data_IF_057283051898
#
_entry.id   IF_057283051898
#
_cell.length_a   1.000
_cell.length_b   1.000
_cell.length_c   1.000
_cell.angle_alpha   90.00
_cell.angle_beta   90.00
_cell.angle_gamma   90.00
#
_symmetry.space_group_name_H-M   'P 1'
#
loop_
_entity.id
_entity.type
_entity.pdbx_description
1 polymer ?
#
# COMPACT_ATOMS: atom_id res chain seq x y z
N UNK A 1 17.97 -16.70 0.39
CA UNK A 1 18.59 -15.95 1.80
C UNK A 1 19.14 -14.55 1.26
N UNK A 2 19.21 -13.78 0.17
CA UNK A 2 19.67 -12.99 -0.49
C UNK A 2 18.39 -11.97 -0.34
N UNK A 3 16.97 -11.86 -0.13
CA UNK A 3 16.06 -11.31 -0.52
C UNK A 3 15.72 -10.61 0.76
N UNK A 4 16.17 -11.73 2.07
CA UNK A 4 15.64 -11.23 3.42
C UNK A 4 16.78 -10.54 3.42
N UNK A 5 17.82 -10.11 3.22
CA UNK A 5 19.37 -9.58 3.39
C UNK A 5 18.57 -7.38 3.03
N UNK A 6 17.90 -7.71 1.25
CA UNK A 6 17.44 -6.25 1.47
C UNK A 6 16.12 -5.95 2.20
N UNK A 7 15.24 -6.91 2.42
CA UNK A 7 14.32 -6.76 3.75
C UNK A 7 15.19 -5.93 4.74
N UNK A 8 16.35 -6.60 5.50
CA UNK A 8 16.22 -6.50 6.88
C UNK A 8 17.12 -5.43 6.33
N UNK A 9 17.82 -4.77 5.20
CA UNK A 9 18.65 -3.80 5.06
C UNK A 9 17.41 -2.26 5.17
N UNK A 10 16.35 -2.67 4.21
CA UNK A 10 15.60 -1.29 4.22
C UNK A 10 14.40 -1.25 5.69
N UNK A 11 14.61 -2.45 6.29
CA UNK A 11 13.91 -2.18 7.78
C UNK A 11 14.89 -1.42 8.78
N UNK A 12 16.26 -1.55 8.91
CA UNK A 12 17.40 -0.59 9.21
C UNK A 12 17.59 0.56 8.70
N UNK A 13 16.88 1.10 7.46
CA UNK A 13 16.93 2.07 6.74
C UNK A 13 15.98 2.93 7.44
N UNK A 14 14.92 2.69 7.23
CA UNK A 14 13.67 3.16 7.99
C UNK A 14 13.71 3.64 9.41
N UNK A 15 14.44 2.68 9.89
CA UNK A 15 14.94 2.87 11.17
C UNK A 15 15.82 4.26 11.82
N UNK A 16 16.84 4.19 10.73
CA UNK A 16 17.88 5.41 10.70
C UNK A 16 16.88 6.49 10.84
N UNK A 17 16.27 6.28 9.81
CA UNK A 17 15.45 7.54 8.81
C UNK A 17 14.54 8.17 9.89
N UNK A 18 13.53 6.82 10.54
CA UNK A 18 12.85 7.84 11.76
C UNK A 18 13.25 8.45 13.19
N UNK A 19 14.44 7.62 13.34
CA UNK A 19 15.24 8.18 14.55
C UNK A 19 15.97 9.09 14.31
N UNK A 20 16.57 9.87 13.26
CA UNK A 20 16.83 10.95 12.82
C UNK A 20 16.06 12.08 12.68
N UNK A 21 14.39 11.75 12.84
CA UNK A 21 13.83 12.74 12.23
C UNK A 21 12.69 12.98 13.78
N UNK A 22 12.89 12.28 14.57
CA UNK A 22 12.78 12.08 16.22
C UNK A 22 13.79 12.90 16.10
N UNK A 23 14.74 12.77 16.67
CA UNK A 23 15.73 13.55 17.05
C UNK A 23 16.28 15.23 16.62
N UNK A 24 15.69 15.39 15.21
CA UNK A 24 15.57 16.72 14.82
C UNK A 24 14.59 17.66 14.91
N UNK A 25 13.80 16.97 14.94
CA UNK A 25 12.26 17.43 14.86
C UNK A 25 11.82 18.69 16.15
N UNK A 26 11.82 19.81 15.97
CA UNK A 26 11.75 20.96 17.46
C UNK A 26 10.60 20.69 17.72
N UNK A 27 9.71 20.16 17.02
CA UNK A 27 7.81 20.20 17.54
C UNK A 27 7.58 19.11 18.88
N UNK A 28 8.56 18.39 18.91
CA UNK A 28 8.33 17.40 19.74
C UNK A 28 8.21 17.71 21.03
N UNK A 29 7.82 18.98 21.60
CA UNK A 29 7.52 19.44 22.90
C UNK A 29 7.03 18.64 23.80
N UNK A 30 6.38 17.33 24.11
CA UNK A 30 5.98 15.90 24.81
C UNK A 30 7.47 15.55 24.96
N UNK A 31 8.04 15.58 26.04
CA UNK A 31 9.91 15.43 26.25
C UNK A 31 9.13 14.12 26.72
N UNK A 32 8.85 12.88 26.00
CA UNK A 32 8.78 11.51 26.44
C UNK A 32 10.59 10.82 26.26
N UNK A 33 10.49 9.88 27.38
CA UNK A 33 11.85 10.13 27.89
C UNK A 33 12.70 9.31 26.46
N UNK A 34 14.16 8.91 26.45
CA UNK A 34 14.95 8.61 25.45
C UNK A 34 14.07 7.11 24.92
N UNK A 35 13.86 6.54 26.67
CA UNK A 35 13.27 5.41 26.39
C UNK A 35 11.92 4.96 25.42
N UNK A 36 11.19 6.17 26.42
CA UNK A 36 9.85 5.91 25.84
C UNK A 36 9.73 6.02 24.20
N UNK A 37 10.38 6.94 23.78
CA UNK A 37 10.44 7.36 22.29
C UNK A 37 11.33 6.24 21.32
N UNK A 38 11.98 5.57 22.05
CA UNK A 38 12.55 4.04 21.80
C UNK A 38 11.41 2.77 21.62
N UNK A 39 10.61 2.77 23.04
CA UNK A 39 9.81 2.17 22.62
C UNK A 39 8.69 2.40 21.45
N UNK A 40 8.04 3.40 21.50
CA UNK A 40 7.85 4.04 20.69
C UNK A 40 7.40 3.91 19.11
N UNK A 41 9.31 4.41 18.52
CA UNK A 41 9.44 4.20 17.66
C UNK A 41 9.54 2.49 17.03
N UNK A 42 10.21 2.37 18.50
CA UNK A 42 10.43 0.68 17.74
C UNK A 42 8.65 -0.36 17.59
N UNK A 43 8.23 0.00 18.71
CA UNK A 43 7.00 -0.71 18.22
C UNK A 43 6.10 -0.38 17.24
N UNK A 44 6.40 1.03 16.27
CA UNK A 44 6.07 1.61 15.14
C UNK A 44 6.65 0.72 14.15
N UNK A 45 7.65 0.73 14.44
CA UNK A 45 8.91 -0.39 13.28
C UNK A 45 8.24 -1.88 13.94
N UNK A 46 7.80 -2.41 14.65
CA UNK A 46 7.57 -3.39 14.59
C UNK A 46 6.44 -3.92 13.92
N UNK A 47 5.80 -2.72 14.03
CA UNK A 47 4.31 -3.16 13.67
C UNK A 47 4.49 -2.41 11.72
N UNK A 48 5.50 -1.79 11.30
CA UNK A 48 5.61 -1.70 9.77
C UNK A 48 6.08 -3.29 9.27
N UNK A 49 7.29 -3.65 10.38
CA UNK A 49 7.86 -4.66 9.65
C UNK A 49 6.93 -5.83 9.88
N UNK A 50 6.41 -6.45 10.97
CA UNK A 50 5.10 -7.10 10.54
C UNK A 50 4.12 -6.75 9.16
N UNK A 51 3.93 -5.92 9.16
CA UNK A 51 3.00 -5.25 7.98
C UNK A 51 3.36 -5.94 6.48
N UNK A 52 5.27 -5.26 6.66
CA UNK A 52 5.93 -5.61 5.16
C UNK A 52 6.04 -7.33 5.03
N UNK A 53 6.15 -8.09 6.24
CA UNK A 53 6.35 -9.25 6.13
C UNK A 53 4.99 -9.51 5.55
N UNK A 54 4.08 -9.52 6.39
CA UNK A 54 2.60 -10.09 6.29
C UNK A 54 2.11 -9.34 4.66
N UNK A 55 2.36 -8.29 3.78
CA UNK A 55 2.50 -8.24 2.68
C UNK A 55 2.75 -9.71 1.55
N UNK A 56 3.20 -10.25 2.13
CA UNK A 56 4.77 -11.03 1.61
C UNK A 56 3.45 -12.69 2.02
N UNK A 57 2.72 -12.53 2.95
CA UNK A 57 2.43 -14.30 3.40
C UNK A 57 0.57 -14.04 2.79
N UNK A 58 -0.34 -12.92 1.95
CA UNK A 58 -1.69 -13.21 1.70
C UNK A 58 -2.31 -12.79 2.46
N UNK A 59 -3.85 -12.17 2.02
CA UNK A 59 -4.21 -11.24 2.23
C UNK A 59 -5.78 -11.95 3.81
N UNK A 60 -5.52 -12.86 3.60
CA UNK A 60 -6.33 -13.39 4.97
C UNK A 60 -5.10 -13.29 5.99
N UNK A 61 -4.10 -13.78 6.31
CA UNK A 61 -3.10 -13.38 7.30
C UNK A 61 -3.10 -11.55 7.35
N UNK A 62 -2.89 -10.87 6.72
CA UNK A 62 -3.35 -9.38 6.71
C UNK A 62 -4.84 -8.96 7.42
N UNK A 63 -5.24 -9.41 6.91
CA UNK A 63 -6.81 -8.87 7.75
C UNK A 63 -7.08 -9.30 9.08
N UNK A 64 -6.38 -10.21 9.95
CA UNK A 64 -6.17 -10.64 11.44
C UNK A 64 -5.47 -9.65 11.65
N UNK A 65 -4.06 -8.96 11.12
CA UNK A 65 -2.96 -8.32 11.53
C UNK A 65 -3.50 -6.96 11.79
N UNK A 66 -4.03 -6.92 10.43
CA UNK A 66 -4.86 -5.23 10.56
C UNK A 66 -6.14 -4.71 11.60
N UNK A 67 -7.04 -6.04 12.10
CA UNK A 67 -7.09 -6.21 12.56
C UNK A 67 -6.92 -5.83 14.87
N UNK A 68 -5.69 -6.93 14.51
CA UNK A 68 -5.04 -6.47 15.59
C UNK A 68 -4.58 -5.33 15.87
N UNK A 69 -3.30 -4.61 14.96
CA UNK A 69 -3.05 -3.26 14.91
C UNK A 69 -4.21 -1.90 14.84
N UNK A 70 -4.67 -2.28 14.50
CA UNK A 70 -6.69 -1.22 14.44
C UNK A 70 -6.63 -1.56 16.00
N UNK A 71 -7.00 -2.42 16.47
CA UNK A 71 -7.31 -2.45 17.78
C UNK A 71 -6.03 -1.67 18.87
N UNK A 72 -5.11 -1.74 18.63
CA UNK A 72 -3.56 -1.34 19.48
C UNK A 72 -3.93 0.58 18.37
N UNK A 73 -4.22 0.84 18.03
CA UNK A 73 -4.14 2.10 17.41
C UNK A 73 -5.26 3.03 17.88
N UNK A 74 -6.66 2.46 17.98
CA UNK A 74 -7.94 2.63 18.73
C UNK A 74 -7.25 2.75 20.68
N UNK A 75 -6.59 2.01 21.07
CA UNK A 75 -6.24 2.00 22.22
C UNK A 75 -5.70 3.31 22.70
N UNK A 76 -4.56 3.30 21.47
CA UNK A 76 -3.27 4.22 22.40
C UNK A 76 -3.94 5.51 22.11
N UNK A 77 -4.62 5.96 20.61
CA UNK A 77 -4.59 7.14 19.77
C UNK A 77 -5.92 7.27 19.38
N UNK A 78 -7.29 6.35 19.95
CA UNK A 78 -8.51 6.43 19.51
C UNK A 78 -8.62 6.06 18.38
N UNK A 79 -9.94 6.30 17.97
CA UNK A 79 -10.89 6.18 17.07
C UNK A 79 -10.65 7.25 15.64
N UNK A 80 -10.27 8.02 15.91
CA UNK A 80 -9.53 8.93 14.98
C UNK A 80 -7.92 8.43 14.11
N UNK A 81 -7.14 7.91 15.30
CA UNK A 81 -6.05 7.05 14.63
C UNK A 81 -6.07 5.89 13.85
N UNK A 82 -7.48 5.44 14.51
CA UNK A 82 -7.25 4.19 13.51
C UNK A 82 -7.81 4.77 11.99
N UNK A 83 -8.94 5.63 11.86
CA UNK A 83 -9.36 5.80 10.36
C UNK A 83 -8.15 6.54 9.94
N UNK A 84 -7.40 7.67 10.32
CA UNK A 84 -5.77 7.95 9.33
C UNK A 84 -5.20 6.58 8.92
N UNK A 85 -5.28 5.27 9.67
CA UNK A 85 -4.57 4.45 9.26
C UNK A 85 -5.15 3.48 8.33
N UNK A 86 -6.26 2.93 8.35
CA UNK A 86 -6.91 2.77 7.39
C UNK A 86 -6.99 3.28 5.87
N UNK A 87 -7.16 4.78 5.71
CA UNK A 87 -7.58 5.43 5.20
C UNK A 87 -6.19 5.26 4.23
N UNK A 88 -4.68 5.66 5.36
CA UNK A 88 -3.13 5.38 4.79
C UNK A 88 -3.42 3.88 3.86
N UNK A 89 -3.76 3.26 4.94
CA UNK A 89 -3.62 1.62 4.13
C UNK A 89 -4.90 1.40 2.42
N UNK A 90 -5.60 2.08 2.67
CA UNK A 90 -6.81 2.15 1.52
C UNK A 90 -5.97 2.46 0.52
N UNK A 91 -5.46 4.15 0.61
CA UNK A 91 -4.62 4.59 -0.30
C UNK A 91 -3.10 4.17 -1.00
N UNK A 92 -2.47 3.90 0.06
CA UNK A 92 -1.28 2.75 -0.66
C UNK A 92 -1.71 1.76 -1.37
N UNK A 93 -2.42 0.70 -0.76
CA UNK A 93 -2.78 -0.43 -1.48
C UNK A 93 -3.30 -0.41 -2.58
N UNK A 94 -4.44 0.51 -2.87
CA UNK A 94 -5.49 0.97 -3.86
C UNK A 94 -4.63 1.78 -4.99
N UNK A 95 -3.29 2.55 -4.99
CA UNK A 95 -2.18 2.96 -5.58
C UNK A 95 -1.70 1.77 -6.25
N UNK A 96 -0.95 0.83 -5.61
CA UNK A 96 -0.22 -0.14 -6.04
C UNK A 96 -1.17 -0.93 -7.19
N UNK A 97 -2.48 -1.47 -6.46
CA UNK A 97 -3.59 -2.35 -7.59
C UNK A 97 -4.08 -1.39 -8.50
N UNK A 98 -4.34 -0.04 -8.45
CA UNK A 98 -4.46 1.12 -9.26
C UNK A 98 -3.41 0.83 -10.40
N UNK A 99 -2.32 0.78 -10.32
CA UNK A 99 -1.27 0.68 -11.21
C UNK A 99 -0.53 -0.45 -11.75
N UNK A 100 -0.96 -1.80 -10.90
CA UNK A 100 -0.94 -2.67 -11.53
C UNK A 100 -2.29 -3.17 -12.76
N UNK A 101 -3.09 -2.54 -12.65
CA UNK A 101 -4.36 -2.79 -13.51
C UNK A 101 -4.07 -1.85 -14.74
N UNK A 102 -3.29 -0.94 -14.67
CA UNK A 102 -3.58 0.23 -15.72
C UNK A 102 -2.03 -0.68 -16.36
N UNK A 103 -1.08 -1.04 -15.95
CA UNK A 103 0.09 -1.43 -16.20
C UNK A 103 -0.28 -2.90 -17.00
N UNK A 104 -1.93 -3.62 -16.82
CA UNK A 104 -1.84 -4.49 -17.87
C UNK A 104 -2.85 -4.55 -18.69
N UNK A 105 -3.77 -3.41 -18.32
CA UNK A 105 -4.30 -2.92 -19.77
C UNK A 105 -3.33 -1.92 -20.68
N UNK A 106 -2.62 -1.41 -20.54
CA UNK A 106 -1.38 -1.21 -21.07
C UNK A 106 -0.17 -2.60 -22.04
N UNK A 107 -0.62 -3.87 -21.70
CA UNK A 107 0.18 -4.68 -21.81
C UNK A 107 1.34 -5.27 -21.30
N UNK A 108 1.72 -4.88 -20.08
CA UNK A 108 2.43 -5.14 -19.29
C UNK A 108 2.34 -6.39 -18.80
N UNK A 109 3.34 -7.25 -19.31
CA UNK A 109 3.37 -8.56 -18.69
C UNK A 109 3.81 -8.77 -17.23
N UNK A 110 4.25 -8.22 -16.63
CA UNK A 110 4.87 -8.38 -15.08
C UNK A 110 3.46 -8.57 -14.79
N UNK A 111 3.02 -7.32 -14.99
CA UNK A 111 1.20 -7.24 -13.98
C UNK A 111 0.17 -8.13 -14.51
N UNK A 112 0.01 -8.72 -15.81
CA UNK A 112 -0.47 -10.19 -15.82
C UNK A 112 0.30 -11.06 -14.85
N UNK A 113 0.96 -11.37 -14.87
CA UNK A 113 1.81 -12.13 -13.86
C UNK A 113 1.92 -12.16 -12.33
N UNK A 114 1.39 -11.00 -12.02
CA UNK A 114 1.15 -10.07 -10.22
C UNK A 114 -0.02 -10.62 -10.73
N UNK A 115 -1.33 -10.48 -10.87
CA UNK A 115 -2.39 -11.12 -11.38
C UNK A 115 -2.78 -12.26 -10.59
N UNK A 116 -2.16 -13.39 -11.60
CA UNK A 116 -2.58 -14.65 -11.90
C UNK A 116 -1.88 -15.22 -10.33
N UNK A 117 -1.00 -14.50 -10.13
CA UNK A 117 0.12 -15.30 -8.59
C UNK A 117 -0.79 -14.84 -7.46
N UNK A 118 -1.61 -13.99 -7.66
CA UNK A 118 -2.22 -13.68 -6.07
C UNK A 118 -4.04 -13.62 -6.27
N UNK A 119 -4.36 -13.69 -7.33
CA UNK A 119 -5.90 -13.62 -7.41
C UNK A 119 -6.56 -14.56 -8.23
N UNK A 120 -7.88 -14.56 -7.94
CA UNK A 120 -8.93 -15.52 -9.07
C UNK A 120 -9.75 -14.12 -9.18
N UNK A 121 -10.39 -14.95 -10.34
CA UNK A 121 -11.47 -13.59 -10.61
C UNK A 121 -12.39 -13.22 -9.31
N UNK A 122 -12.87 -14.21 -8.37
CA UNK A 122 -13.65 -13.55 -7.46
C UNK A 122 -13.27 -12.54 -6.02
N UNK A 123 -11.62 -13.02 -6.33
CA UNK A 123 -11.25 -11.88 -5.38
C UNK A 123 -10.67 -10.49 -6.00
N UNK A 124 -10.05 -10.74 -7.56
CA UNK A 124 -9.76 -9.57 -8.36
C UNK A 124 -11.14 -8.86 -8.54
N UNK A 125 -12.13 -9.25 -8.54
CA UNK A 125 -13.71 -8.55 -8.68
C UNK A 125 -13.98 -7.76 -7.43
N UNK A 126 -14.01 -8.37 -6.53
CA UNK A 126 -14.14 -7.49 -5.14
C UNK A 126 -13.01 -5.98 -4.81
N UNK A 127 -11.90 -6.60 -5.42
CA UNK A 127 -10.80 -5.46 -4.65
C UNK A 127 -10.65 -4.68 -6.08
N UNK A 128 -11.23 -4.68 -7.40
CA UNK A 128 -11.26 -3.67 -8.22
C UNK A 128 -12.38 -3.35 -8.00
N UNK A 129 -13.78 -2.91 -7.42
CA UNK A 129 -14.26 -2.30 -7.15
C UNK A 129 -14.29 -1.41 -5.75
N UNK A 130 -13.51 -1.94 -5.14
CA UNK A 130 -13.34 -1.84 -3.87
C UNK A 130 -12.39 0.01 -4.07
N UNK A 131 -11.56 -0.45 -4.87
CA UNK A 131 -10.68 0.29 -5.42
C UNK A 131 -10.26 1.40 -6.53
N UNK A 132 -12.06 1.18 -6.93
CA UNK A 132 -12.69 1.95 -8.07
C UNK A 132 -11.94 3.24 -8.11
N UNK A 133 -12.43 4.05 -7.29
CA UNK A 133 -12.24 5.33 -7.29
C UNK A 133 -10.53 5.69 -7.08
N UNK A 134 -9.55 5.00 -7.07
CA UNK A 134 -8.41 4.82 -6.94
C UNK A 134 -7.65 4.48 -8.53
N UNK A 135 -8.17 3.96 -8.74
CA UNK A 135 -8.21 3.18 -10.45
C UNK A 135 -8.22 4.62 -11.11
N UNK A 136 -9.65 5.49 -10.75
CA UNK A 136 -9.78 6.52 -11.58
C UNK A 136 -8.72 7.85 -11.34
N UNK A 137 -8.43 7.53 -10.03
CA UNK A 137 -7.72 8.68 -9.67
C UNK A 137 -6.59 8.62 -10.67
N UNK A 138 -5.72 7.09 -9.95
CA UNK A 138 -4.41 7.29 -10.82
C UNK A 138 -4.63 7.51 -12.11
N UNK A 139 -5.46 7.21 -12.83
CA UNK A 139 -5.75 7.35 -14.51
C UNK A 139 -5.19 8.51 -14.61
N UNK A 140 -6.39 9.46 -14.05
CA UNK A 140 -6.25 10.73 -14.30
C UNK A 140 -4.81 11.77 -13.70
N UNK A 141 -4.19 10.92 -12.79
CA UNK A 141 -2.53 11.52 -12.63
C UNK A 141 -1.59 11.03 -13.95
N UNK A 142 -1.83 10.08 -14.16
CA UNK A 142 -0.83 9.13 -15.22
C UNK A 142 -1.10 10.05 -16.72
N UNK A 143 -2.59 9.72 -17.33
CA UNK A 143 -2.88 10.09 -18.72
C UNK A 143 -3.28 11.42 -18.66
N UNK A 144 -4.25 11.54 -18.00
CA UNK A 144 -4.83 13.20 -18.07
C UNK A 144 -3.68 14.49 -17.67
N UNK A 145 -3.07 14.51 -16.78
CA UNK A 145 -2.17 15.88 -16.30
C UNK A 145 -1.13 15.51 -17.49
N UNK A 146 -0.39 14.89 -17.85
CA UNK A 146 0.51 14.64 -18.56
C UNK A 146 0.02 14.87 -19.92
N UNK A 147 -0.40 14.61 -20.28
CA UNK A 147 -1.53 15.37 -21.50
C UNK A 147 -2.04 16.60 -21.62
N UNK A 148 -2.10 17.02 -20.72
CA UNK A 148 -2.59 18.61 -20.43
C UNK A 148 -1.29 19.37 -21.26
N UNK A 149 -0.26 18.75 -20.71
CA UNK A 149 1.30 19.33 -20.70
C UNK A 149 2.30 19.04 -21.87
N UNK A 150 1.67 17.66 -22.44
CA UNK A 150 2.61 17.38 -23.72
C UNK A 150 2.20 17.28 -24.99
N UNK A 151 0.14 17.05 -24.74
CA UNK A 151 -0.64 16.43 -25.92
C UNK A 151 -0.18 15.57 -26.73
N UNK A 152 0.12 14.48 -26.22
CA UNK A 152 0.28 12.73 -26.63
C UNK A 152 -1.01 12.05 -26.38
N UNK A 153 -1.41 10.97 -26.60
CA UNK A 153 -2.48 10.59 -27.41
C UNK A 153 -2.33 9.46 -26.20
N UNK A 154 -3.54 10.14 -25.54
CA UNK A 154 -4.27 8.91 -23.76
C UNK A 154 -4.58 7.95 -24.30
N UNK A 155 -4.53 6.79 -23.56
CA UNK A 155 -4.51 5.46 -23.35
C UNK A 155 -6.25 5.67 -22.84
N UNK A 156 -6.82 4.76 -23.81
CA UNK A 156 -8.31 5.04 -23.57
C UNK A 156 -8.39 3.49 -22.62
N UNK A 157 -8.67 3.90 -21.45
CA UNK A 157 -8.74 3.00 -20.03
C UNK A 157 -9.80 2.47 -20.59
N UNK A 158 -10.58 0.97 -20.49
CA UNK A 158 -11.95 0.76 -20.42
C UNK A 158 -12.31 -0.25 -19.51
N UNK A 159 -13.02 0.53 -18.45
CA UNK A 159 -13.15 -0.58 -17.24
C UNK A 159 -14.16 -1.44 -17.15
N UNK A 160 -14.64 -1.74 -18.64
CA UNK A 160 -15.38 -2.71 -18.35
C UNK A 160 -14.46 -4.00 -19.60
N UNK A 161 -13.49 -3.98 -20.29
CA UNK A 161 -12.57 -4.14 -21.24
C UNK A 161 -11.82 -4.86 -20.04
N UNK A 162 -11.20 -4.60 -18.88
CA UNK A 162 -10.04 -4.51 -18.07
C UNK A 162 -11.01 -5.85 -17.57
N UNK A 163 -12.12 -5.56 -16.98
CA UNK A 163 -13.30 -6.65 -15.97
C UNK A 163 -13.10 -8.21 -16.90
N UNK A 164 -13.48 -8.16 -17.93
CA UNK A 164 -13.62 -9.23 -19.34
C UNK A 164 -12.18 -9.34 -19.18
N UNK A 165 -11.20 -9.25 -19.36
CA UNK A 165 -10.21 -9.95 -19.94
C UNK A 165 -9.66 -9.85 -18.58
N UNK A 166 -9.83 -9.68 -17.57
CA UNK A 166 -9.29 -10.83 -16.33
C UNK A 166 -9.97 -11.74 -15.61
N UNK A 167 -11.48 -11.90 -16.61
CA UNK A 167 -12.44 -12.97 -16.15
C UNK A 167 -11.90 -14.20 -17.05
N UNK A 168 -11.33 -13.90 -18.28
CA UNK A 168 -10.21 -14.84 -18.95
C UNK A 168 -9.67 -15.18 -18.88
N UNK A 169 -9.11 -14.47 -17.83
CA UNK A 169 -7.55 -14.54 -17.29
C UNK A 169 -7.23 -15.17 -16.23
N UNK A 170 -8.17 -15.27 -15.04
CA UNK A 170 -8.47 -15.68 -14.03
C UNK A 170 -9.06 -16.50 -13.46
N UNK A 171 -10.37 -17.14 -14.15
CA UNK A 171 -11.37 -18.39 -14.26
C UNK A 171 -10.66 -19.78 -14.85
#
# INVERSE_FOLDING_TARGET
>A
MREYRSLALIILAIFAVTLLGAYFSPTFQEQRGWLELFFLLGGVLFIVSLLAVFATLGFSSFAIYMAVFLAAVISLYGILGAVIVVFLTYVVWGSIFAMEVLLYDAGANSAKEWFVTRYNFKSFKAEYYAFYPMIGFVYVLLEILPNLLRRESVIDFSPSRVLKAMEELLD
#
